data_IF_743212548115
#
_entry.id   IF_743212548115
#
_cell.length_a   1.000
_cell.length_b   1.000
_cell.length_c   1.000
_cell.angle_alpha   90.00
_cell.angle_beta   90.00
_cell.angle_gamma   90.00
#
_symmetry.space_group_name_H-M   'P 1'
#
loop_
_entity.id
_entity.type
_entity.pdbx_description
1 polymer ?
#
# COMPACT_ATOMS: atom_id res chain seq x y z
N UNK A 1 21.30 19.41 22.91
CA UNK A 1 20.32 18.45 22.28
C UNK A 1 20.87 17.08 23.23
N UNK A 2 19.36 17.41 24.26
CA UNK A 2 19.73 16.08 25.20
C UNK A 2 18.96 15.20 24.25
N UNK A 3 19.36 14.14 23.97
CA UNK A 3 18.69 12.22 23.88
C UNK A 3 17.83 12.49 24.98
N UNK A 4 16.79 12.95 25.05
CA UNK A 4 15.33 12.22 25.62
C UNK A 4 15.45 10.54 24.88
N UNK A 5 15.67 9.91 25.85
CA UNK A 5 15.74 8.28 25.71
C UNK A 5 14.08 8.51 25.57
N UNK A 6 13.06 8.71 25.31
CA UNK A 6 11.36 8.63 25.28
C UNK A 6 11.35 7.38 25.15
N UNK A 7 11.03 6.88 26.64
CA UNK A 7 10.70 5.21 26.94
C UNK A 7 9.40 5.04 26.40
N UNK A 8 8.98 4.79 25.35
CA UNK A 8 7.94 4.18 24.21
C UNK A 8 6.65 3.71 25.30
N UNK A 9 6.33 4.07 26.46
CA UNK A 9 5.37 3.18 27.29
C UNK A 9 3.87 2.98 26.35
N UNK A 10 3.82 1.68 26.41
CA UNK A 10 2.33 1.86 25.43
C UNK A 10 0.97 2.85 25.85
N UNK A 11 1.06 3.15 26.84
CA UNK A 11 0.21 4.44 27.46
C UNK A 11 0.32 5.66 26.79
N UNK A 12 1.40 6.00 26.14
CA UNK A 12 1.87 7.48 25.81
C UNK A 12 1.62 7.21 24.58
N UNK A 13 1.63 6.26 23.56
CA UNK A 13 1.52 6.53 22.18
C UNK A 13 0.36 6.83 21.20
N UNK A 14 -0.90 6.78 22.15
CA UNK A 14 -2.09 6.83 21.37
C UNK A 14 -1.98 8.76 21.73
N UNK A 15 -2.04 9.30 22.71
CA UNK A 15 -2.25 10.48 22.76
C UNK A 15 -0.90 11.58 21.94
N UNK A 16 -0.18 10.78 22.15
CA UNK A 16 1.06 10.95 21.39
C UNK A 16 0.93 11.29 19.21
N UNK A 17 0.47 9.96 18.95
CA UNK A 17 0.01 10.02 17.68
C UNK A 17 -1.44 10.71 17.40
N UNK A 18 -2.39 10.95 18.53
CA UNK A 18 -3.28 11.89 18.36
C UNK A 18 -3.05 13.39 18.15
N UNK A 19 -2.01 13.96 19.01
CA UNK A 19 -1.40 15.30 18.98
C UNK A 19 -1.00 15.81 17.41
N UNK A 20 -0.50 14.56 16.90
CA UNK A 20 0.59 14.77 15.74
C UNK A 20 -0.08 14.74 15.04
N UNK A 21 -1.47 14.03 14.71
CA UNK A 21 -2.43 14.02 13.66
C UNK A 21 -3.29 15.56 13.94
N UNK A 22 -3.84 15.92 15.22
CA UNK A 22 -4.28 16.99 15.20
C UNK A 22 -3.29 18.45 14.45
N UNK A 23 -2.42 18.59 14.80
CA UNK A 23 -1.19 19.21 14.19
C UNK A 23 -1.20 19.08 12.98
N UNK A 24 -1.08 18.42 12.47
CA UNK A 24 -1.06 17.84 10.94
C UNK A 24 -2.38 17.61 10.22
N UNK A 25 -3.19 17.84 10.64
CA UNK A 25 -4.64 17.53 10.57
C UNK A 25 -4.97 18.26 8.92
N UNK A 26 -4.45 19.38 8.59
CA UNK A 26 -4.76 19.87 6.97
C UNK A 26 -3.47 19.60 6.11
N UNK A 27 -2.43 18.84 6.38
CA UNK A 27 -1.79 18.12 5.37
C UNK A 27 -2.35 16.71 5.41
N UNK A 28 -3.06 16.40 6.57
CA UNK A 28 -3.30 14.86 6.36
C UNK A 28 -4.99 14.75 5.57
N UNK A 29 -5.50 16.05 5.86
CA UNK A 29 -7.18 16.01 4.64
C UNK A 29 -6.29 16.29 3.53
N UNK A 30 -5.72 17.07 3.42
CA UNK A 30 -5.37 17.19 1.87
C UNK A 30 -4.45 16.05 0.82
N UNK A 31 -3.53 15.95 1.79
CA UNK A 31 -3.35 14.18 1.40
C UNK A 31 -4.45 13.40 0.90
N UNK A 32 -5.59 12.81 2.05
CA UNK A 32 -6.42 12.28 1.67
C UNK A 32 -7.03 12.42 0.82
N UNK A 33 -7.46 14.08 0.43
CA UNK A 33 -8.02 14.09 -0.99
C UNK A 33 -7.32 13.94 -2.51
N UNK A 34 -6.51 14.15 -2.13
CA UNK A 34 -5.22 13.90 -3.49
C UNK A 34 -5.28 12.42 -3.84
N UNK A 35 -5.18 11.09 -2.84
CA UNK A 35 -4.94 10.19 -2.73
C UNK A 35 -6.95 9.82 -3.49
N UNK A 36 -7.50 9.79 -2.75
CA UNK A 36 -9.12 9.91 -3.16
C UNK A 36 -8.90 10.30 -4.98
N UNK A 37 -8.73 11.43 -5.18
CA UNK A 37 -8.80 11.73 -6.53
C UNK A 37 -8.18 11.14 -7.33
N UNK A 38 -6.74 10.60 -6.74
CA UNK A 38 -6.27 9.53 -8.30
C UNK A 38 -6.62 8.22 -7.84
N UNK A 39 -7.48 7.78 -7.27
CA UNK A 39 -8.61 6.31 -7.05
C UNK A 39 -9.81 6.31 -7.70
N UNK A 40 -10.00 8.02 -7.94
CA UNK A 40 -11.05 7.87 -8.47
C UNK A 40 -11.03 7.39 -10.11
N UNK A 41 -10.19 6.86 -10.99
CA UNK A 41 -10.23 6.28 -12.60
C UNK A 41 -9.99 4.81 -12.01
N UNK A 42 -10.15 4.24 -10.95
CA UNK A 42 -10.20 2.71 -10.37
C UNK A 42 -11.62 2.79 -10.24
N UNK A 43 -11.97 3.48 -9.53
CA UNK A 43 -13.64 3.38 -9.06
C UNK A 43 -14.63 3.42 -10.00
N UNK A 44 -14.26 4.52 -11.04
CA UNK A 44 -15.26 4.67 -12.05
C UNK A 44 -15.23 3.25 -13.21
N UNK A 45 -14.03 3.18 -13.31
CA UNK A 45 -14.10 1.58 -14.34
C UNK A 45 -14.41 0.34 -13.08
N UNK A 46 -14.51 0.25 -11.84
CA UNK A 46 -15.03 -0.63 -10.94
C UNK A 46 -16.63 -0.79 -10.90
N UNK A 47 -17.62 0.47 -11.29
CA UNK A 47 -18.80 0.93 -11.39
C UNK A 47 -19.25 0.71 -12.24
N UNK A 48 -18.71 0.45 -13.93
CA UNK A 48 -18.93 0.40 -15.04
C UNK A 48 -18.84 -1.43 -15.12
N UNK A 49 -17.61 -2.31 -13.94
CA UNK A 49 -17.84 -3.67 -14.07
C UNK A 49 -16.74 -3.92 -14.90
N UNK A 50 -15.81 -3.13 -15.09
CA UNK A 50 -14.91 -3.47 -15.97
C UNK A 50 -13.51 -3.98 -14.94
N UNK A 51 -13.31 -5.42 -14.30
CA UNK A 51 -12.96 -5.51 -13.36
C UNK A 51 -11.45 -5.84 -13.55
N UNK A 52 -11.41 -6.28 -14.49
CA UNK A 52 -9.76 -6.39 -14.83
C UNK A 52 -9.38 -5.52 -15.36
N UNK A 53 -9.69 -3.92 -16.15
CA UNK A 53 -9.26 -3.30 -16.22
C UNK A 53 -8.87 -2.54 -14.51
N UNK A 54 -10.03 -2.32 -13.56
CA UNK A 54 -9.95 -1.51 -12.31
C UNK A 54 -8.58 -2.24 -11.55
N UNK A 55 -8.28 -3.41 -11.61
CA UNK A 55 -7.15 -4.29 -10.85
C UNK A 55 -5.78 -3.26 -11.43
N UNK A 56 -5.60 -3.58 -12.67
CA UNK A 56 -4.58 -2.79 -13.55
C UNK A 56 -4.46 -1.29 -13.48
N UNK A 57 -5.57 -0.35 -13.27
CA UNK A 57 -5.72 1.02 -13.09
C UNK A 57 -5.20 1.13 -11.41
N UNK A 58 -6.03 0.62 -10.67
CA UNK A 58 -5.62 0.49 -9.66
C UNK A 58 -4.36 0.26 -9.21
N UNK A 59 -3.28 -0.67 -9.69
CA UNK A 59 -2.02 -0.70 -9.36
C UNK A 59 -1.64 0.37 -9.92
N UNK A 60 -1.45 1.21 -11.07
CA UNK A 60 -1.35 2.02 -11.65
C UNK A 60 -1.51 3.65 -10.69
N UNK A 61 -2.10 3.77 -10.57
CA UNK A 61 -2.99 4.59 -9.54
C UNK A 61 -2.90 5.00 -8.03
N UNK A 62 -3.59 3.66 -7.30
CA UNK A 62 -3.42 3.62 -6.13
C UNK A 62 -2.07 3.44 -5.40
N UNK A 63 -1.22 2.18 -5.95
CA UNK A 63 -0.07 2.35 -5.15
C UNK A 63 1.17 2.91 -5.00
N UNK A 64 1.38 4.09 -6.12
CA UNK A 64 2.43 5.26 -5.95
C UNK A 64 1.36 6.32 -5.20
N UNK A 65 0.02 6.11 -5.47
CA UNK A 65 -0.58 7.25 -4.38
C UNK A 65 -0.16 6.90 -2.77
N UNK A 66 -0.27 5.50 -2.61
CA UNK A 66 -0.21 5.46 -1.10
C UNK A 66 0.97 5.23 -0.74
N UNK A 67 2.26 5.08 -1.58
CA UNK A 67 3.27 5.54 -1.46
C UNK A 67 4.27 7.03 -0.78
N UNK A 68 3.15 8.06 -1.70
CA UNK A 68 3.21 9.10 -1.56
C UNK A 68 2.48 9.92 -0.07
N UNK A 69 1.92 9.33 -0.16
CA UNK A 69 0.91 9.09 1.30
C UNK A 69 1.82 9.04 2.61
N UNK A 70 2.27 7.84 2.43
CA UNK A 70 3.43 7.72 3.10
C UNK A 70 4.18 8.15 3.34
N UNK A 71 5.18 8.95 2.68
CA UNK A 71 6.02 10.18 1.83
C UNK A 71 5.75 11.26 3.05
N UNK A 72 4.46 11.52 2.67
CA UNK A 72 3.99 12.70 3.31
C UNK A 72 3.34 12.72 5.05
N UNK A 73 3.17 11.48 5.20
CA UNK A 73 3.29 11.28 6.70
C UNK A 73 4.23 11.41 7.32
N UNK A 74 5.34 10.71 6.92
CA UNK A 74 6.69 10.56 7.33
C UNK A 74 7.28 11.85 7.63
N UNK A 75 6.91 13.07 6.72
CA UNK A 75 7.22 14.43 7.06
C UNK A 75 6.40 15.00 8.05
N UNK A 76 5.26 14.82 8.10
CA UNK A 76 4.36 15.53 9.04
C UNK A 76 4.96 14.98 10.18
N UNK A 77 5.04 13.46 11.03
CA UNK A 77 6.24 13.01 12.05
C UNK A 77 7.15 13.60 12.77
N UNK A 78 7.82 14.34 11.35
CA UNK A 78 9.10 14.45 11.96
C UNK A 78 9.37 16.12 11.80
N UNK A 79 7.69 16.64 12.08
CA UNK A 79 7.65 18.50 12.28
C UNK A 79 7.35 19.11 10.87
N UNK A 80 8.07 18.48 9.64
CA UNK A 80 8.23 19.07 8.66
C UNK A 80 6.54 19.65 7.92
N UNK A 81 6.18 20.71 7.74
CA UNK A 81 5.04 21.77 7.33
C UNK A 81 5.48 21.49 5.64
N UNK A 82 5.20 20.71 4.87
CA UNK A 82 5.53 20.81 3.53
C UNK A 82 4.09 21.43 2.69
N UNK A 83 4.39 22.18 1.93
CA UNK A 83 2.95 22.25 1.03
C UNK A 83 2.97 21.02 -0.44
N UNK A 84 1.71 20.83 -0.59
CA UNK A 84 0.98 19.89 -1.64
C UNK A 84 2.31 19.46 -2.70
N UNK A 85 2.68 20.41 -3.14
CA UNK A 85 3.49 20.14 -4.11
C UNK A 85 4.82 18.99 -4.16
N UNK A 86 4.72 18.76 -2.55
CA UNK A 86 5.61 17.61 -2.24
C UNK A 86 4.85 16.07 -2.54
N UNK A 87 3.49 15.99 -2.29
CA UNK A 87 2.71 14.88 -2.70
C UNK A 87 2.75 14.32 -4.21
N UNK A 88 3.49 15.31 -4.86
CA UNK A 88 3.10 15.11 -6.80
C UNK A 88 4.99 14.61 -6.84
N UNK A 89 5.82 15.15 -6.15
CA UNK A 89 7.02 14.93 -6.34
C UNK A 89 7.65 13.44 -6.28
N UNK A 90 7.21 13.12 -4.68
CA UNK A 90 6.97 11.90 -3.89
C UNK A 90 6.34 10.95 -4.71
N UNK A 91 5.13 11.27 -5.55
CA UNK A 91 4.58 10.14 -6.31
C UNK A 91 5.53 9.82 -7.50
N UNK A 92 5.59 10.86 -8.64
CA UNK A 92 6.90 10.92 -9.41
C UNK A 92 8.02 10.04 -9.23
N UNK A 93 8.81 10.54 -8.06
CA UNK A 93 9.75 9.29 -7.67
C UNK A 93 9.56 8.35 -7.47
N UNK A 94 7.86 7.56 -6.43
CA UNK A 94 8.17 6.55 -6.34
C UNK A 94 7.64 5.95 -7.36
N UNK A 95 7.19 6.01 -7.86
CA UNK A 95 5.74 5.40 -9.29
C UNK A 95 6.29 4.49 -9.94
N UNK A 96 7.48 3.90 -10.24
CA UNK A 96 7.99 2.89 -11.14
C UNK A 96 8.13 1.43 -9.80
N UNK A 97 8.18 1.93 -8.71
CA UNK A 97 8.93 1.17 -7.94
C UNK A 97 7.46 0.66 -6.76
N UNK A 98 6.75 1.41 -6.94
CA UNK A 98 5.21 1.07 -6.07
C UNK A 98 4.33 0.34 -7.09
N UNK A 99 4.52 0.60 -8.73
CA UNK A 99 3.85 -0.14 -9.53
C UNK A 99 4.22 -1.43 -9.69
N UNK A 100 5.81 -1.28 -9.24
CA UNK A 100 6.09 -2.67 -9.62
C UNK A 100 5.61 -3.28 -8.59
N UNK A 101 5.46 -3.14 -7.61
CA UNK A 101 4.83 -3.91 -6.02
C UNK A 101 3.41 -4.38 -6.23
N UNK A 102 2.79 -3.31 -6.76
CA UNK A 102 1.42 -3.73 -6.91
C UNK A 102 0.95 -4.39 -8.12
N UNK A 103 2.03 -4.92 -8.67
CA UNK A 103 1.61 -5.62 -10.21
C UNK A 103 1.79 -6.32 -9.62
N UNK A 104 3.02 -7.19 -9.01
CA UNK A 104 3.04 -8.24 -8.17
C UNK A 104 2.14 -9.27 -7.10
N UNK A 105 1.35 -8.26 -6.41
CA UNK A 105 -0.13 -8.35 -5.79
C UNK A 105 -1.07 -8.08 -6.60
N UNK A 106 -1.03 -7.71 -7.95
CA UNK A 106 -2.56 -7.94 -8.53
C UNK A 106 -2.72 -9.40 -9.33
N UNK A 107 -1.60 -9.68 -9.14
CA UNK A 107 -1.08 -11.35 -10.33
C UNK A 107 -2.18 -12.08 -9.33
N UNK A 108 -2.60 -12.45 -7.91
CA UNK A 108 -3.25 -13.24 -7.72
C UNK A 108 -5.00 -12.64 -7.48
N UNK A 109 -5.22 -11.06 -7.66
CA UNK A 109 -6.65 -10.81 -7.91
C UNK A 109 -6.78 -11.55 -9.48
N UNK A 110 -5.92 -10.89 -9.99
CA UNK A 110 -6.15 -11.31 -11.83
C UNK A 110 -6.36 -12.97 -12.23
N UNK A 111 -6.13 -13.68 -11.26
CA UNK A 111 -5.84 -15.51 -11.34
C UNK A 111 -7.35 -15.82 -10.90
N UNK A 112 -7.49 -14.90 -9.74
CA UNK A 112 -8.90 -15.09 -9.01
C UNK A 112 -10.12 -14.89 -9.62
N UNK A 113 -10.39 -13.87 -10.59
CA UNK A 113 -10.86 -12.82 -11.75
C UNK A 113 -11.09 -13.85 -13.58
N UNK A 114 -9.80 -14.77 -13.17
CA UNK A 114 -9.77 -15.95 -14.47
C UNK A 114 -10.72 -16.87 -13.92
N UNK A 115 -10.43 -17.26 -12.88
CA UNK A 115 -11.62 -18.69 -12.25
C UNK A 115 -12.69 -18.16 -11.73
N UNK A 116 -13.35 -17.14 -12.12
CA UNK A 116 -14.92 -16.75 -11.92
C UNK A 116 -15.75 -17.28 -13.07
N UNK A 117 -15.34 -16.87 -14.27
CA UNK A 117 -16.42 -17.52 -15.36
C UNK A 117 -16.55 -19.11 -15.16
N UNK A 118 -15.87 -19.78 -14.53
CA UNK A 118 -15.80 -21.19 -14.21
C UNK A 118 -16.74 -21.94 -13.06
N UNK A 119 -17.02 -20.33 -12.10
CA UNK A 119 -18.26 -21.05 -11.06
C UNK A 119 -19.56 -20.40 -11.57
N UNK A 120 -19.85 -20.06 -12.75
CA UNK A 120 -21.43 -20.35 -13.67
C UNK A 120 -21.74 -21.57 -14.05
N UNK A 121 -20.76 -22.64 -14.56
CA UNK A 121 -21.03 -23.65 -14.69
C UNK A 121 -21.78 -25.24 -13.88
N UNK A 122 -23.27 -25.29 -14.25
CA UNK A 122 -23.85 -26.00 -13.05
C UNK A 122 -23.04 -26.96 -12.36
N UNK A 123 -21.87 -27.91 -12.59
CA UNK A 123 -21.39 -28.74 -11.97
C UNK A 123 -20.03 -28.02 -11.91
N UNK A 124 -19.32 -27.21 -10.94
CA UNK A 124 -18.15 -26.37 -10.50
C UNK A 124 -17.38 -27.91 -10.49
N UNK A 125 -16.23 -27.99 -11.20
CA UNK A 125 -15.44 -29.16 -10.63
C UNK A 125 -14.26 -28.59 -9.58
N UNK A 126 -14.73 -29.92 -8.20
CA UNK A 126 -13.58 -29.48 -7.04
C UNK A 126 -12.11 -28.72 -6.97
N UNK A 127 -11.66 -28.77 -7.96
CA UNK A 127 -10.19 -28.13 -8.74
C UNK A 127 -10.32 -26.65 -8.64
N UNK A 128 -11.77 -26.49 -8.90
CA UNK A 128 -12.02 -24.60 -9.01
C UNK A 128 -11.91 -24.11 -7.63
N UNK A 129 -12.47 -24.79 -6.37
CA UNK A 129 -12.44 -24.25 -5.16
C UNK A 129 -10.66 -24.47 -4.73
N UNK A 130 -10.16 -25.67 -5.02
CA UNK A 130 -9.08 -25.40 -4.22
C UNK A 130 -8.17 -24.45 -4.91
N UNK A 131 -8.59 -24.30 -6.03
CA UNK A 131 -7.75 -22.79 -7.04
C UNK A 131 -8.39 -21.52 -6.12
N UNK A 132 -9.51 -21.30 -6.01
CA UNK A 132 -10.23 -19.99 -5.46
C UNK A 132 -9.42 -19.92 -4.38
N UNK A 133 -9.33 -21.37 -2.91
CA UNK A 133 -8.82 -21.00 -1.84
C UNK A 133 -7.48 -20.63 -1.80
N UNK A 134 -6.52 -21.02 -2.77
CA UNK A 134 -5.25 -20.59 -3.06
C UNK A 134 -4.87 -18.90 -3.41
N UNK A 135 -5.95 -18.60 -4.37
CA UNK A 135 -6.06 -16.90 -4.76
C UNK A 135 -6.22 -16.67 -3.34
N UNK A 136 -6.80 -16.67 -2.53
CA UNK A 136 -7.34 -16.20 -1.25
C UNK A 136 -6.30 -16.05 -0.49
N UNK A 137 -5.62 -17.51 0.00
CA UNK A 137 -4.29 -17.32 0.67
C UNK A 137 -3.50 -16.66 0.09
N UNK A 138 -3.25 -16.17 -1.34
CA UNK A 138 -2.12 -15.39 -1.40
C UNK A 138 -2.34 -13.90 -1.44
N UNK A 139 -4.01 -13.59 -2.03
CA UNK A 139 -4.20 -12.34 -1.99
C UNK A 139 -4.18 -11.77 -0.04
N UNK A 140 -3.86 -12.68 0.62
CA UNK A 140 -4.38 -12.22 1.90
C UNK A 140 -2.60 -12.32 2.53
N UNK A 141 -1.38 -13.01 1.98
CA UNK A 141 -0.48 -13.10 1.98
C UNK A 141 0.30 -12.40 1.52
N UNK A 142 -0.16 -11.57 0.51
CA UNK A 142 0.92 -10.16 -0.80
C UNK A 142 0.04 -9.19 0.40
N UNK A 143 -1.36 -8.84 0.87
CA UNK A 143 -1.67 -7.91 1.43
C UNK A 143 -0.80 -7.51 2.59
N UNK A 144 -0.54 -8.73 3.33
CA UNK A 144 0.56 -8.69 4.49
C UNK A 144 1.69 -7.98 4.46
N UNK A 145 1.72 -8.55 3.36
CA UNK A 145 3.54 -8.37 2.53
C UNK A 145 3.73 -6.89 1.98
N UNK A 146 2.38 -6.37 1.06
CA UNK A 146 2.17 -4.92 0.88
C UNK A 146 2.60 -4.13 2.28
N UNK A 147 1.93 -4.47 3.33
CA UNK A 147 1.15 -3.35 4.55
C UNK A 147 2.89 -3.35 4.79
N UNK A 148 3.46 -3.98 5.19
CA UNK A 148 5.13 -3.91 5.35
C UNK A 148 6.25 -3.54 4.62
N UNK A 149 6.05 -3.83 3.24
CA UNK A 149 6.96 -3.40 2.02
C UNK A 149 6.73 -1.91 1.72
N UNK A 150 6.07 -1.25 1.70
CA UNK A 150 5.79 0.18 1.41
C UNK A 150 6.34 0.92 2.39
N UNK A 151 5.97 0.81 3.83
CA UNK A 151 6.86 1.86 4.58
C UNK A 151 8.47 1.51 5.07
N UNK A 152 8.41 0.14 3.96
CA UNK A 152 9.71 -0.35 4.39
C UNK A 152 11.02 0.02 3.02
N UNK A 153 10.28 0.69 1.82
CA UNK A 153 10.44 0.98 0.66
C UNK A 153 11.14 2.32 1.06
N UNK A 154 10.17 3.22 1.66
CA UNK A 154 10.53 4.45 2.26
C UNK A 154 11.07 5.20 3.26
N UNK A 155 12.20 3.75 4.07
CA UNK A 155 12.82 4.02 4.58
C UNK A 155 14.13 3.86 4.14
N UNK A 156 14.11 2.95 3.12
CA UNK A 156 15.52 1.89 2.98
C UNK A 156 15.87 3.39 1.45
N UNK A 157 14.63 4.12 0.86
CA UNK A 157 15.34 5.07 -0.13
C UNK A 157 16.76 6.18 0.57
N UNK A 158 16.75 6.36 1.81
CA UNK A 158 18.01 7.20 2.22
C UNK A 158 19.51 6.05 2.30
N UNK A 159 19.44 4.92 1.97
CA UNK A 159 20.72 3.72 2.18
C UNK A 159 20.79 3.01 1.57
N UNK A 160 20.14 2.73 0.40
CA UNK A 160 21.00 1.55 -0.88
C UNK A 160 19.60 1.81 -1.55
N UNK A 161 19.73 0.97 -3.00
CA UNK A 161 19.01 0.73 -4.05
C UNK A 161 18.75 -0.94 -4.00
N UNK A 162 17.76 -1.57 -2.98
CA UNK A 162 17.60 -3.08 -2.91
C UNK A 162 16.20 -3.27 -4.58
N UNK A 163 16.53 -4.33 -4.74
CA UNK A 163 15.62 -4.86 -5.84
C UNK A 163 14.50 -5.38 -5.01
N UNK A 164 13.30 -5.22 -5.98
CA UNK A 164 11.97 -5.20 -5.38
C UNK A 164 11.79 -6.89 -4.24
N UNK A 165 12.52 -7.97 -4.91
CA UNK A 165 12.86 -8.83 -3.80
C UNK A 165 13.78 -9.17 -2.77
N UNK A 166 14.66 -8.23 -3.05
CA UNK A 166 15.28 -7.62 -1.89
C UNK A 166 14.11 -7.06 -0.52
N UNK A 167 13.39 -6.35 -0.76
CA UNK A 167 12.34 -5.65 -0.35
C UNK A 167 11.47 -6.69 0.38
N UNK A 168 10.57 -7.91 -0.21
CA UNK A 168 10.12 -8.52 0.04
C UNK A 168 10.69 -9.85 1.31
N UNK A 169 12.44 -9.91 0.97
CA UNK A 169 12.43 -11.04 1.86
C UNK A 169 13.41 -10.67 3.16
N UNK A 170 13.07 -8.75 3.27
CA UNK A 170 13.74 -8.06 4.80
C UNK A 170 11.57 -8.42 5.14
N UNK A 171 10.87 -7.96 4.41
CA UNK A 171 9.69 -7.74 4.52
C UNK A 171 9.25 -8.93 5.63
N UNK A 172 9.43 -10.40 4.67
CA UNK A 172 9.72 -11.65 5.53
C UNK A 172 10.22 -12.18 6.86
N UNK A 173 11.00 -11.77 6.52
CA UNK A 173 12.33 -11.62 7.81
C UNK A 173 11.67 -10.70 9.08
N UNK A 174 11.33 -10.10 9.30
CA UNK A 174 10.41 -9.30 9.77
C UNK A 174 9.11 -9.60 10.40
N UNK A 175 8.49 -10.00 9.57
CA UNK A 175 7.24 -10.66 9.90
C UNK A 175 7.21 -12.12 10.69
N UNK A 176 8.36 -12.58 10.23
CA UNK A 176 8.43 -13.96 11.21
C UNK A 176 9.14 -13.72 12.63
N UNK A 177 9.67 -12.67 12.96
CA UNK A 177 9.89 -11.62 14.20
C UNK A 177 8.61 -11.73 15.34
N UNK A 178 7.47 -11.91 14.75
CA UNK A 178 6.64 -11.51 15.31
C UNK A 178 5.28 -12.56 15.48
#
# INVERSE_FOLDING_TARGET
>A
MEDLHVQWTRDSYAPLVGRALWENLPQVIGGGLLFGLLCAPAFVLFSIGYLAPTVLVGVITVAPAWSALLVCQRAALNGEVRPNRHFWRALQSYWRRSVQLGLVAAFPILAALATLPLLAQNAVPPIVWLGLAADFFCMALMAALLLYAFPLLIETDKTFCPSVFGLYRRSLFLASQY
#
